data_IF_947601105812
#
_entry.id   IF_947601105812
#
_cell.length_a   1.000
_cell.length_b   1.000
_cell.length_c   1.000
_cell.angle_alpha   90.00
_cell.angle_beta   90.00
_cell.angle_gamma   90.00
#
_symmetry.space_group_name_H-M   'P 1'
#
loop_
_entity.id
_entity.type
_entity.pdbx_description
1 polymer ?
2 non-polymer ?
3 non-polymer ?
4 water ?
#
# COMPACT_ATOMS: atom_id res chain seq x y z
N UNK A 1 15.66 -7.18 -6.21
CA UNK A 1 14.60 -8.11 -6.69
C UNK A 1 13.76 -8.60 -5.52
N UNK A 2 12.53 -9.01 -5.81
CA UNK A 2 11.65 -9.52 -4.77
C UNK A 2 11.96 -10.98 -4.54
N UNK A 3 11.71 -11.45 -3.33
CA UNK A 3 12.03 -12.83 -2.98
C UNK A 3 10.94 -13.59 -2.25
N UNK A 4 9.84 -12.93 -1.93
CA UNK A 4 8.79 -13.61 -1.18
C UNK A 4 7.46 -13.82 -1.88
N UNK A 5 6.90 -15.01 -1.70
CA UNK A 5 5.59 -15.32 -2.25
C UNK A 5 4.70 -15.29 -1.01
N UNK A 6 4.16 -14.11 -0.71
CA UNK A 6 3.30 -13.91 0.44
C UNK A 6 2.00 -14.70 0.31
N UNK A 7 1.54 -15.22 1.44
CA UNK A 7 0.30 -15.99 1.48
C UNK A 7 -0.84 -15.10 1.94
N UNK A 8 -1.92 -15.10 1.18
CA UNK A 8 -3.08 -14.29 1.50
C UNK A 8 -3.84 -14.83 2.70
N UNK A 9 -4.54 -13.94 3.39
CA UNK A 9 -5.32 -14.31 4.55
C UNK A 9 -6.40 -15.30 4.15
N UNK A 10 -6.55 -16.36 4.94
CA UNK A 10 -7.58 -17.34 4.68
C UNK A 10 -8.91 -16.68 5.05
N UNK A 11 -9.88 -16.75 4.15
CA UNK A 11 -11.17 -16.13 4.43
C UNK A 11 -11.17 -14.63 4.22
N UNK A 12 -10.23 -14.14 3.42
CA UNK A 12 -10.14 -12.71 3.13
C UNK A 12 -11.48 -12.16 2.67
N UNK A 13 -11.94 -11.08 3.30
CA UNK A 13 -13.21 -10.46 2.94
C UNK A 13 -12.91 -9.28 2.02
N UNK A 14 -13.01 -9.52 0.71
CA UNK A 14 -12.73 -8.49 -0.27
C UNK A 14 -13.66 -7.28 -0.20
N UNK A 15 -14.93 -7.50 0.10
CA UNK A 15 -15.89 -6.41 0.16
C UNK A 15 -15.58 -5.39 1.26
N UNK A 16 -15.04 -5.87 2.37
CA UNK A 16 -14.69 -5.01 3.49
C UNK A 16 -13.42 -4.22 3.21
N UNK A 17 -12.45 -4.88 2.58
CA UNK A 17 -11.18 -4.22 2.27
C UNK A 17 -11.35 -3.19 1.18
N UNK A 18 -11.96 -3.60 0.07
CA UNK A 18 -12.18 -2.70 -1.05
C UNK A 18 -13.50 -1.94 -0.91
N UNK A 19 -13.66 -1.22 0.19
CA UNK A 19 -14.89 -0.47 0.43
C UNK A 19 -14.81 1.01 0.09
N UNK A 20 -13.70 1.42 -0.53
CA UNK A 20 -13.53 2.81 -0.93
C UNK A 20 -12.98 3.74 0.14
N UNK A 21 -12.77 3.23 1.35
CA UNK A 21 -12.25 4.05 2.44
C UNK A 21 -10.73 4.11 2.34
N UNK A 22 -10.11 4.91 3.19
CA UNK A 22 -8.66 5.08 3.19
C UNK A 22 -7.93 4.21 4.21
N UNK A 23 -6.75 3.74 3.81
CA UNK A 23 -5.87 2.95 4.67
C UNK A 23 -4.59 3.77 4.81
N UNK A 24 -4.09 3.92 6.03
CA UNK A 24 -2.85 4.67 6.26
C UNK A 24 -1.74 3.69 6.63
N UNK A 25 -0.54 3.89 6.08
CA UNK A 25 0.57 3.02 6.43
C UNK A 25 1.15 3.56 7.74
N UNK A 26 1.14 2.74 8.78
CA UNK A 26 1.66 3.18 10.07
C UNK A 26 3.04 2.63 10.36
N UNK A 27 3.36 1.47 9.79
CA UNK A 27 4.66 0.84 9.99
C UNK A 27 4.98 0.05 8.74
N UNK A 28 6.26 -0.04 8.40
CA UNK A 28 6.66 -0.79 7.22
C UNK A 28 8.01 -1.47 7.39
N UNK A 29 8.23 -2.50 6.60
CA UNK A 29 9.49 -3.23 6.64
C UNK A 29 9.98 -3.43 5.21
N UNK A 30 11.12 -2.82 4.90
CA UNK A 30 11.72 -2.94 3.58
C UNK A 30 12.79 -4.03 3.70
N UNK A 31 12.68 -5.06 2.87
CA UNK A 31 13.65 -6.15 2.91
C UNK A 31 14.96 -5.76 2.25
N UNK A 32 14.93 -4.69 1.47
CA UNK A 32 16.12 -4.20 0.78
C UNK A 32 16.34 -2.74 1.17
N UNK A 33 16.67 -2.49 2.45
CA UNK A 33 16.91 -1.13 2.94
C UNK A 33 17.90 -0.35 2.09
N UNK A 34 17.43 0.71 1.46
CA UNK A 34 18.27 1.54 0.61
C UNK A 34 19.39 2.19 1.42
N UNK A 35 20.33 2.81 0.73
CA UNK A 35 21.45 3.46 1.38
C UNK A 35 21.01 4.80 1.96
N UNK A 36 19.95 5.37 1.37
CA UNK A 36 19.42 6.65 1.81
C UNK A 36 18.28 6.46 2.82
N UNK A 37 18.58 6.65 4.11
CA UNK A 37 17.57 6.50 5.16
C UNK A 37 16.78 7.79 5.38
N UNK A 38 15.53 7.80 4.94
CA UNK A 38 14.68 8.97 5.08
C UNK A 38 13.28 8.62 5.58
N UNK A 39 12.59 9.61 6.12
CA UNK A 39 11.24 9.41 6.63
C UNK A 39 10.31 9.27 5.43
N UNK A 40 9.08 8.84 5.67
CA UNK A 40 8.13 8.68 4.57
C UNK A 40 6.69 8.50 5.01
N UNK A 41 5.77 8.93 4.15
CA UNK A 41 4.35 8.83 4.42
C UNK A 41 3.65 8.21 3.22
N UNK A 42 2.70 7.32 3.48
CA UNK A 42 1.97 6.68 2.40
C UNK A 42 0.58 6.29 2.85
N UNK A 43 -0.37 6.39 1.94
CA UNK A 43 -1.74 6.02 2.24
C UNK A 43 -2.38 5.56 0.94
N UNK A 44 -3.45 4.79 1.04
CA UNK A 44 -4.12 4.30 -0.15
C UNK A 44 -5.61 4.17 0.08
N UNK A 45 -6.35 4.16 -1.02
CA UNK A 45 -7.79 3.97 -0.98
C UNK A 45 -8.04 2.83 -1.95
N UNK A 46 -8.79 1.83 -1.52
CA UNK A 46 -9.08 0.70 -2.38
C UNK A 46 -10.58 0.51 -2.44
N UNK A 47 -11.11 0.34 -3.65
CA UNK A 47 -12.54 0.15 -3.78
C UNK A 47 -12.93 -0.34 -5.16
N UNK A 48 -14.23 -0.30 -5.44
CA UNK A 48 -14.73 -0.73 -6.73
C UNK A 48 -15.32 0.47 -7.45
N UNK A 49 -15.09 0.54 -8.75
CA UNK A 49 -15.60 1.64 -9.57
C UNK A 49 -16.12 1.02 -10.86
N UNK A 50 -17.44 1.02 -11.02
CA UNK A 50 -18.07 0.46 -12.20
C UNK A 50 -17.75 -1.03 -12.31
N UNK A 51 -17.68 -1.70 -11.17
CA UNK A 51 -17.40 -3.12 -11.16
C UNK A 51 -15.92 -3.47 -11.23
N UNK A 52 -15.08 -2.46 -11.44
CA UNK A 52 -13.64 -2.68 -11.53
C UNK A 52 -12.96 -2.42 -10.19
N UNK A 53 -12.03 -3.30 -9.82
CA UNK A 53 -11.29 -3.15 -8.58
C UNK A 53 -10.23 -2.08 -8.83
N UNK A 54 -10.22 -1.03 -8.00
CA UNK A 54 -9.28 0.06 -8.17
C UNK A 54 -8.54 0.41 -6.88
N UNK A 55 -7.38 1.04 -7.04
CA UNK A 55 -6.59 1.46 -5.90
C UNK A 55 -5.93 2.79 -6.21
N UNK A 56 -6.03 3.74 -5.28
CA UNK A 56 -5.40 5.05 -5.43
C UNK A 56 -4.32 5.11 -4.37
N UNK A 57 -3.14 5.61 -4.75
CA UNK A 57 -2.00 5.68 -3.85
C UNK A 57 -1.48 7.10 -3.65
N UNK A 58 -0.89 7.34 -2.49
CA UNK A 58 -0.32 8.63 -2.16
C UNK A 58 1.01 8.42 -1.44
N UNK A 59 2.05 9.10 -1.92
CA UNK A 59 3.38 9.02 -1.32
C UNK A 59 3.82 10.44 -1.00
N UNK A 60 4.37 10.63 0.19
CA UNK A 60 4.84 11.95 0.58
C UNK A 60 6.11 11.84 1.42
N UNK A 61 7.16 12.51 0.95
CA UNK A 61 8.43 12.53 1.67
C UNK A 61 8.42 13.84 2.43
N UNK A 62 8.30 13.78 3.77
CA UNK A 62 8.27 14.99 4.60
C UNK A 62 9.55 15.82 4.62
N UNK A 63 10.65 15.26 4.14
CA UNK A 63 11.91 15.99 4.12
C UNK A 63 12.12 16.72 2.80
N UNK A 64 12.08 15.98 1.70
CA UNK A 64 12.27 16.57 0.37
C UNK A 64 10.99 17.20 -0.16
N UNK A 65 9.86 16.81 0.42
CA UNK A 65 8.55 17.32 0.03
C UNK A 65 8.08 16.72 -1.30
N UNK A 66 8.78 15.69 -1.78
CA UNK A 66 8.40 15.04 -3.03
C UNK A 66 7.07 14.34 -2.80
N UNK A 67 6.10 14.62 -3.66
CA UNK A 67 4.77 14.05 -3.53
C UNK A 67 4.26 13.50 -4.85
N UNK A 68 3.56 12.37 -4.80
CA UNK A 68 2.98 11.81 -6.01
C UNK A 68 1.82 10.87 -5.74
N UNK A 69 0.89 10.84 -6.68
CA UNK A 69 -0.30 9.99 -6.60
C UNK A 69 -0.29 9.00 -7.75
N UNK A 70 -0.98 7.88 -7.54
CA UNK A 70 -1.08 6.85 -8.56
C UNK A 70 -2.46 6.23 -8.50
N UNK A 71 -2.93 5.76 -9.65
CA UNK A 71 -4.22 5.09 -9.71
C UNK A 71 -3.97 3.81 -10.50
N UNK A 72 -4.57 2.71 -10.05
CA UNK A 72 -4.39 1.44 -10.74
C UNK A 72 -5.67 0.63 -10.80
N UNK A 73 -5.78 -0.18 -11.85
CA UNK A 73 -6.91 -1.08 -11.98
C UNK A 73 -6.25 -2.39 -11.60
N UNK A 74 -6.87 -3.12 -10.69
CA UNK A 74 -6.29 -4.38 -10.24
C UNK A 74 -6.78 -5.59 -11.00
N UNK A 75 -5.86 -6.53 -11.21
CA UNK A 75 -6.16 -7.79 -11.87
C UNK A 75 -6.02 -8.82 -10.76
N UNK A 76 -6.88 -9.83 -10.77
CA UNK A 76 -6.86 -10.85 -9.73
C UNK A 76 -6.02 -12.06 -10.07
N UNK A 77 -5.14 -12.45 -9.15
CA UNK A 77 -4.32 -13.64 -9.36
C UNK A 77 -4.96 -14.77 -8.54
N UNK A 78 -5.54 -14.40 -7.40
CA UNK A 78 -6.22 -15.33 -6.51
C UNK A 78 -6.82 -14.48 -5.38
N UNK A 79 -7.66 -15.06 -4.55
CA UNK A 79 -8.27 -14.30 -3.46
C UNK A 79 -7.22 -13.65 -2.56
N UNK A 80 -7.18 -12.32 -2.55
CA UNK A 80 -6.21 -11.62 -1.72
C UNK A 80 -4.87 -11.30 -2.36
N UNK A 81 -4.69 -11.69 -3.61
CA UNK A 81 -3.44 -11.42 -4.32
C UNK A 81 -3.76 -10.73 -5.64
N UNK A 82 -3.25 -9.51 -5.81
CA UNK A 82 -3.53 -8.73 -7.01
C UNK A 82 -2.29 -8.18 -7.72
N UNK A 83 -2.47 -7.85 -8.99
CA UNK A 83 -1.42 -7.26 -9.80
C UNK A 83 -1.97 -5.92 -10.26
N UNK A 84 -1.20 -4.86 -10.07
CA UNK A 84 -1.66 -3.52 -10.43
C UNK A 84 -0.76 -2.76 -11.40
N UNK A 85 -1.33 -2.36 -12.53
CA UNK A 85 -0.60 -1.57 -13.51
C UNK A 85 -0.97 -0.13 -13.17
N UNK A 86 -0.01 0.62 -12.65
CA UNK A 86 -0.26 1.99 -12.22
C UNK A 86 0.03 3.09 -13.22
N UNK A 87 -0.66 4.20 -13.03
CA UNK A 87 -0.45 5.39 -13.84
C UNK A 87 -0.28 6.52 -12.84
N UNK A 88 0.71 7.37 -13.07
CA UNK A 88 0.96 8.49 -12.18
C UNK A 88 0.05 9.64 -12.59
N UNK A 89 -0.62 10.23 -11.61
CA UNK A 89 -1.56 11.32 -11.83
C UNK A 89 -1.35 12.44 -10.83
N UNK A 90 -1.96 13.60 -11.09
CA UNK A 90 -1.87 14.69 -10.12
C UNK A 90 -3.02 14.43 -9.16
N UNK A 91 -3.19 15.29 -8.16
CA UNK A 91 -4.24 15.09 -7.18
C UNK A 91 -5.65 15.12 -7.77
N UNK A 92 -5.78 15.66 -8.98
CA UNK A 92 -7.08 15.75 -9.63
C UNK A 92 -7.38 14.59 -10.58
N UNK A 93 -6.41 13.70 -10.76
CA UNK A 93 -6.62 12.57 -11.65
C UNK A 93 -6.05 12.74 -13.04
N UNK A 94 -5.48 13.91 -13.32
CA UNK A 94 -4.90 14.15 -14.63
C UNK A 94 -3.66 13.27 -14.77
N UNK A 95 -3.57 12.54 -15.88
CA UNK A 95 -2.45 11.64 -16.12
C UNK A 95 -1.13 12.35 -16.39
N UNK A 96 -0.09 11.93 -15.67
CA UNK A 96 1.25 12.49 -15.84
C UNK A 96 2.13 11.44 -16.50
N UNK A 97 1.90 10.18 -16.16
CA UNK A 97 2.64 9.06 -16.73
C UNK A 97 1.65 7.94 -16.98
N UNK A 98 1.45 7.60 -18.25
CA UNK A 98 0.51 6.57 -18.63
C UNK A 98 0.93 5.17 -18.20
N UNK A 99 -0.02 4.25 -18.22
CA UNK A 99 0.24 2.86 -17.87
C UNK A 99 1.27 2.33 -18.86
N UNK A 100 2.28 1.64 -18.33
CA UNK A 100 3.33 1.09 -19.16
C UNK A 100 3.58 -0.36 -18.79
N UNK A 101 3.73 -1.22 -19.80
CA UNK A 101 4.00 -2.63 -19.56
C UNK A 101 5.34 -2.75 -18.86
N UNK A 102 5.36 -3.46 -17.74
CA UNK A 102 6.60 -3.61 -17.00
C UNK A 102 6.61 -2.76 -15.75
N UNK A 103 5.67 -1.82 -15.68
CA UNK A 103 5.54 -0.93 -14.53
C UNK A 103 4.30 -1.39 -13.77
N UNK A 104 4.51 -2.18 -12.73
CA UNK A 104 3.39 -2.70 -11.96
C UNK A 104 3.85 -3.15 -10.59
N UNK A 105 2.90 -3.32 -9.68
CA UNK A 105 3.23 -3.85 -8.38
C UNK A 105 2.24 -4.94 -8.06
N UNK A 106 2.67 -5.87 -7.23
CA UNK A 106 1.78 -6.93 -6.80
C UNK A 106 1.53 -6.60 -5.34
N UNK A 107 0.44 -7.09 -4.79
CA UNK A 107 0.21 -6.86 -3.38
C UNK A 107 -0.65 -7.99 -2.88
N UNK A 108 -0.34 -8.44 -1.67
CA UNK A 108 -1.04 -9.56 -1.05
C UNK A 108 -1.54 -9.13 0.32
N UNK A 109 -2.82 -9.39 0.59
CA UNK A 109 -3.37 -9.03 1.89
C UNK A 109 -3.19 -10.26 2.77
N UNK A 110 -2.21 -10.18 3.66
CA UNK A 110 -1.86 -11.27 4.57
C UNK A 110 -2.80 -11.36 5.76
N UNK A 111 -3.35 -10.22 6.15
CA UNK A 111 -4.29 -10.15 7.25
C UNK A 111 -5.06 -8.85 7.15
N UNK A 112 -6.33 -8.91 7.53
CA UNK A 112 -7.16 -7.73 7.51
C UNK A 112 -8.42 -7.92 8.32
N UNK A 113 -8.80 -6.86 9.02
CA UNK A 113 -10.04 -6.84 9.78
C UNK A 113 -10.65 -5.47 9.53
N UNK A 114 -11.66 -5.09 10.30
CA UNK A 114 -12.31 -3.81 10.07
C UNK A 114 -11.49 -2.54 10.32
N UNK A 115 -10.33 -2.66 10.96
CA UNK A 115 -9.54 -1.46 11.23
C UNK A 115 -8.05 -1.56 10.92
N UNK A 116 -7.57 -2.76 10.68
CA UNK A 116 -6.14 -2.95 10.43
C UNK A 116 -5.85 -3.97 9.35
N UNK A 117 -4.63 -3.94 8.84
CA UNK A 117 -4.22 -4.88 7.81
C UNK A 117 -2.71 -4.99 7.73
N UNK A 118 -2.26 -6.10 7.17
CA UNK A 118 -0.84 -6.34 6.95
C UNK A 118 -0.77 -6.79 5.50
N UNK A 119 0.04 -6.10 4.70
CA UNK A 119 0.16 -6.46 3.29
C UNK A 119 1.60 -6.59 2.87
N UNK A 120 1.80 -7.31 1.77
CA UNK A 120 3.12 -7.47 1.17
C UNK A 120 2.99 -6.86 -0.21
N UNK A 121 4.04 -6.18 -0.66
CA UNK A 121 3.99 -5.59 -1.99
C UNK A 121 5.34 -5.68 -2.67
N UNK A 122 5.31 -5.95 -3.97
CA UNK A 122 6.52 -6.04 -4.76
C UNK A 122 6.37 -5.08 -5.92
N UNK A 123 7.21 -4.05 -5.96
CA UNK A 123 7.14 -3.07 -7.03
C UNK A 123 8.14 -3.32 -8.15
N UNK A 124 7.66 -3.17 -9.38
CA UNK A 124 8.50 -3.33 -10.57
C UNK A 124 8.40 -2.01 -11.31
N UNK A 125 9.52 -1.31 -11.44
CA UNK A 125 9.49 -0.03 -12.13
C UNK A 125 10.76 0.23 -12.93
N UNK A 126 10.62 0.23 -14.26
CA UNK A 126 11.75 0.48 -15.13
C UNK A 126 12.99 -0.35 -14.84
N UNK A 127 14.12 0.33 -14.70
CA UNK A 127 15.40 -0.33 -14.45
C UNK A 127 15.71 -0.50 -12.96
N UNK A 128 15.01 0.25 -12.12
CA UNK A 128 15.23 0.18 -10.68
C UNK A 128 14.97 -1.22 -10.15
N UNK A 129 15.88 -1.72 -9.32
CA UNK A 129 15.74 -3.04 -8.73
C UNK A 129 15.21 -2.90 -7.31
N UNK A 130 13.90 -3.09 -7.15
CA UNK A 130 13.27 -2.97 -5.84
C UNK A 130 13.12 -4.32 -5.15
N UNK A 131 12.81 -4.28 -3.86
CA UNK A 131 12.64 -5.50 -3.10
C UNK A 131 11.31 -5.55 -2.38
N UNK A 132 11.09 -6.63 -1.64
CA UNK A 132 9.85 -6.82 -0.89
C UNK A 132 9.62 -5.72 0.13
N UNK A 133 8.36 -5.33 0.29
CA UNK A 133 7.99 -4.30 1.25
C UNK A 133 6.73 -4.73 1.98
N UNK A 134 6.81 -4.83 3.30
CA UNK A 134 5.65 -5.20 4.10
C UNK A 134 5.13 -3.93 4.75
N UNK A 135 3.81 -3.81 4.86
CA UNK A 135 3.23 -2.63 5.47
C UNK A 135 2.05 -2.95 6.37
N UNK A 136 2.02 -2.30 7.53
CA UNK A 136 0.93 -2.45 8.47
C UNK A 136 0.05 -1.24 8.19
N UNK A 137 -1.24 -1.48 8.00
CA UNK A 137 -2.19 -0.41 7.71
C UNK A 137 -3.22 -0.26 8.81
N UNK A 138 -3.80 0.93 8.89
CA UNK A 138 -4.86 1.19 9.85
C UNK A 138 -5.80 2.22 9.26
N UNK A 139 -7.07 2.14 9.65
CA UNK A 139 -8.08 3.09 9.17
C UNK A 139 -7.86 4.45 9.84
N UNK A 140 -7.11 4.45 10.93
CA UNK A 140 -6.80 5.67 11.66
C UNK A 140 -5.31 5.94 11.50
N UNK A 141 -4.97 7.12 11.01
CA UNK A 141 -3.58 7.48 10.78
C UNK A 141 -2.67 7.51 12.01
N UNK A 142 -3.24 7.67 13.20
CA UNK A 142 -2.42 7.74 14.40
C UNK A 142 -2.52 6.53 15.33
N UNK A 143 -3.11 5.45 14.84
CA UNK A 143 -3.28 4.26 15.66
C UNK A 143 -2.05 3.37 15.82
N UNK A 144 -1.77 3.00 17.07
CA UNK A 144 -0.66 2.11 17.36
C UNK A 144 -1.13 0.72 16.94
N UNK A 145 -0.22 -0.12 16.46
CA UNK A 145 -0.58 -1.46 16.03
C UNK A 145 -1.18 -2.29 17.17
N UNK A 146 -2.35 -2.85 16.92
CA UNK A 146 -3.03 -3.66 17.91
C UNK A 146 -2.49 -5.08 17.99
N UNK A 147 -2.95 -5.83 18.98
CA UNK A 147 -2.51 -7.20 19.18
C UNK A 147 -2.82 -8.13 18.01
N UNK A 148 -3.95 -7.89 17.35
CA UNK A 148 -4.35 -8.72 16.22
C UNK A 148 -3.34 -8.67 15.07
N UNK A 149 -3.00 -7.46 14.62
CA UNK A 149 -2.05 -7.33 13.52
C UNK A 149 -0.64 -7.72 13.95
N UNK A 150 -0.28 -7.42 15.19
CA UNK A 150 1.05 -7.78 15.68
C UNK A 150 1.21 -9.30 15.68
N UNK A 151 0.14 -10.01 16.01
CA UNK A 151 0.20 -11.46 16.02
C UNK A 151 0.32 -11.99 14.60
N UNK A 152 -0.36 -11.34 13.66
CA UNK A 152 -0.31 -11.74 12.26
C UNK A 152 1.12 -11.61 11.74
N UNK A 153 1.80 -10.55 12.17
CA UNK A 153 3.17 -10.33 11.76
C UNK A 153 4.01 -11.49 12.27
N UNK A 154 3.82 -11.86 13.53
CA UNK A 154 4.55 -12.96 14.13
C UNK A 154 4.23 -14.26 13.40
N UNK A 155 2.95 -14.48 13.11
CA UNK A 155 2.51 -15.68 12.41
C UNK A 155 3.15 -15.81 11.03
N UNK A 156 3.60 -14.68 10.48
CA UNK A 156 4.24 -14.67 9.17
C UNK A 156 5.75 -14.84 9.31
N UNK A 157 6.18 -15.13 10.54
CA UNK A 157 7.59 -15.31 10.87
C UNK A 157 8.40 -14.03 10.67
N UNK A 158 7.78 -12.90 10.96
CA UNK A 158 8.43 -11.60 10.86
C UNK A 158 8.53 -11.02 12.27
N UNK A 159 9.48 -10.11 12.47
CA UNK A 159 9.67 -9.49 13.78
C UNK A 159 9.21 -8.04 13.72
N UNK A 160 8.14 -7.73 14.45
CA UNK A 160 7.60 -6.38 14.46
C UNK A 160 8.58 -5.30 14.93
N UNK A 161 9.50 -5.67 15.81
CA UNK A 161 10.47 -4.72 16.33
C UNK A 161 11.36 -4.16 15.23
N UNK A 162 11.37 -4.83 14.08
CA UNK A 162 12.19 -4.39 12.95
C UNK A 162 11.48 -3.38 12.06
N UNK A 163 10.16 -3.30 12.19
CA UNK A 163 9.37 -2.37 11.38
C UNK A 163 9.69 -0.92 11.74
N UNK A 164 9.59 -0.05 10.74
CA UNK A 164 9.84 1.37 10.93
C UNK A 164 8.50 2.09 10.99
N UNK A 165 8.34 2.98 11.97
CA UNK A 165 7.09 3.71 12.14
C UNK A 165 7.08 5.02 11.36
N UNK A 166 5.90 5.44 10.92
CA UNK A 166 5.75 6.69 10.18
C UNK A 166 5.02 7.71 11.03
N UNK A 167 4.64 7.31 12.24
CA UNK A 167 3.90 8.17 13.16
C UNK A 167 4.61 9.47 13.55
N UNK A 168 5.93 9.42 13.67
CA UNK A 168 6.70 10.60 14.06
C UNK A 168 7.23 11.38 12.86
N UNK A 169 6.68 11.11 11.68
CA UNK A 169 7.13 11.79 10.47
C UNK A 169 6.34 13.06 10.20
N UNK A 170 5.38 13.36 11.06
CA UNK A 170 4.55 14.55 10.89
C UNK A 170 3.91 14.50 9.51
N UNK A 171 3.16 13.43 9.26
CA UNK A 171 2.50 13.25 7.97
C UNK A 171 1.19 14.02 7.90
N UNK A 172 0.81 14.38 6.68
CA UNK A 172 -0.43 15.09 6.41
C UNK A 172 -1.01 14.39 5.19
N UNK A 173 -2.33 14.20 5.16
CA UNK A 173 -2.96 13.53 4.03
C UNK A 173 -4.21 14.22 3.50
N UNK A 174 -4.40 14.14 2.19
CA UNK A 174 -5.57 14.72 1.54
C UNK A 174 -6.50 13.54 1.26
N UNK A 175 -7.29 13.16 2.27
CA UNK A 175 -8.21 12.04 2.15
C UNK A 175 -9.20 12.18 1.01
N UNK A 176 -9.74 13.38 0.86
CA UNK A 176 -10.72 13.65 -0.18
C UNK A 176 -10.16 13.37 -1.58
N UNK A 177 -8.94 13.81 -1.83
CA UNK A 177 -8.33 13.58 -3.14
C UNK A 177 -8.16 12.09 -3.39
N UNK A 178 -7.69 11.38 -2.37
CA UNK A 178 -7.47 9.95 -2.46
C UNK A 178 -8.75 9.21 -2.85
N UNK A 179 -9.85 9.53 -2.16
CA UNK A 179 -11.12 8.88 -2.43
C UNK A 179 -11.65 9.17 -3.83
N UNK A 180 -11.53 10.42 -4.26
CA UNK A 180 -12.00 10.82 -5.58
C UNK A 180 -11.23 10.17 -6.72
N UNK A 181 -9.96 9.88 -6.50
CA UNK A 181 -9.11 9.27 -7.51
C UNK A 181 -9.57 7.88 -7.93
N UNK A 182 -10.32 7.22 -7.06
CA UNK A 182 -10.78 5.87 -7.35
C UNK A 182 -11.57 5.76 -8.64
N UNK A 183 -12.20 6.86 -9.05
CA UNK A 183 -12.99 6.88 -10.27
C UNK A 183 -12.20 7.34 -11.49
N UNK A 184 -10.90 7.58 -11.31
CA UNK A 184 -10.06 8.04 -12.41
C UNK A 184 -9.29 6.91 -13.09
X LIG B 1 7.21 4.34 -5.50
X LIG B 1 3.50 1.38 -4.43
X LIG B 1 4.35 2.16 0.31
X LIG B 1 8.57 4.24 -0.83
X LIG B 1 6.03 3.62 -5.58
X LIG B 1 5.32 3.36 -6.84
X LIG B 1 4.30 2.50 -6.54
X LIG B 1 4.40 2.20 -5.12
X LIG B 1 3.25 1.97 -7.50
X LIG B 1 5.67 3.97 -8.21
X LIG B 1 4.85 5.25 -8.40
X LIG B 1 5.14 5.95 -9.72
X LIG B 1 6.30 5.92 -10.18
X LIG B 1 4.19 6.54 -10.29
X LIG B 1 3.44 1.31 -3.03
X LIG B 1 2.42 0.60 -2.30
X LIG B 1 2.61 0.85 -0.97
X LIG B 1 3.76 1.74 -0.88
X LIG B 1 1.31 -0.26 -2.91
X LIG B 1 1.96 0.18 0.05
X LIG B 1 1.34 0.78 1.10
X LIG B 1 5.57 2.80 0.39
X LIG B 1 6.26 3.06 1.66
X LIG B 1 7.50 3.47 1.33
X LIG B 1 7.54 3.62 -0.12
X LIG B 1 5.68 2.95 3.08
X LIG B 1 8.57 3.42 2.19
X LIG B 1 9.13 4.57 2.68
X LIG B 1 8.55 4.44 -2.20
X LIG B 1 9.60 5.08 -2.94
X LIG B 1 9.22 5.13 -4.23
X LIG B 1 7.93 4.50 -4.32
X LIG B 1 10.95 5.53 -2.39
X LIG B 1 10.01 5.75 -5.36
X LIG B 1 10.83 4.70 -6.08
X LIG B 1 11.41 5.22 -7.39
X LIG B 1 12.64 5.14 -7.57
X LIG B 1 10.63 5.71 -8.23
X LIG B 1 5.43 2.94 -4.51
X LIG B 1 4.28 2.00 -2.15
X LIG B 1 6.35 3.15 -0.70
X LIG B 1 7.52 4.04 -3.06
X LIG B 1 5.89 3.04 -2.59
X LIG C 1 7.16 1.29 -2.85
#
# INVERSE_FOLDING_TARGET
ACTKNAIAQTGFNKDKYFNGDVWYVTDYLDLEPDDVPKRYCAALAAGTASGKLKEALYHYDPKTQDTFYDVSELQVESLGKYTANFKKVDKNGNVKVAVTAGNYYTFTVMYADDSSALIHTCLHKGNKDLGDLYAVLNRNKDAAAGDKVKSAVSAATLEFSKFISTKENNCAYDNDSLKSLLTK
HEM CHA CHB CHC CHD C1A C2A C3A C4A CMA CAA CBA CGA O1A O2A C1B C2B C3B C4B CMB CAB CBB C1C C2C C3C C4C CMC CAC CBC C1D C2D C3D C4D CMD CAD CBD CGD O1D O2D NA NB NC ND FE
NH3 N
#
